data_IF_085060496895
#
_entry.id   IF_085060496895
#
_cell.length_a   1.000
_cell.length_b   1.000
_cell.length_c   1.000
_cell.angle_alpha   90.00
_cell.angle_beta   90.00
_cell.angle_gamma   90.00
#
_symmetry.space_group_name_H-M   'P 1'
#
loop_
_entity.id
_entity.type
_entity.pdbx_description
1 polymer ?
#
# COMPACT_ATOMS: atom_id res chain seq x y z
N UNK A 1 16.77 -16.20 -11.76
CA UNK A 1 15.47 -16.39 -12.07
C UNK A 1 14.66 -16.72 -10.84
N UNK A 2 14.16 -15.28 -10.07
CA UNK A 2 13.18 -16.20 -9.09
C UNK A 2 11.55 -16.35 -9.45
N UNK A 3 11.42 -17.54 -9.04
CA UNK A 3 10.28 -18.17 -9.36
C UNK A 3 8.94 -17.45 -8.73
N UNK A 4 8.20 -17.62 -9.06
CA UNK A 4 6.60 -16.93 -8.63
C UNK A 4 6.06 -17.31 -7.13
N UNK A 5 5.96 -16.46 -6.12
CA UNK A 5 6.12 -16.53 -5.02
C UNK A 5 4.71 -17.56 -4.30
N UNK A 6 5.45 -17.97 -3.55
CA UNK A 6 4.41 -19.56 -3.30
C UNK A 6 2.93 -18.73 -2.48
N UNK A 7 2.09 -19.62 -2.94
CA UNK A 7 0.74 -19.34 -1.92
C UNK A 7 0.85 -20.11 -0.53
N UNK A 8 0.41 -19.39 0.14
CA UNK A 8 0.01 -19.45 1.54
C UNK A 8 -0.80 -21.10 1.35
N UNK A 9 -0.55 -21.90 2.80
CA UNK A 9 -0.89 -23.27 3.11
C UNK A 9 -2.44 -23.43 3.03
N UNK A 10 -3.23 -22.64 3.63
CA UNK A 10 -4.49 -22.65 3.93
C UNK A 10 -4.99 -22.08 2.37
N UNK A 11 -4.44 -21.79 1.71
CA UNK A 11 -5.23 -21.90 0.08
C UNK A 11 -4.83 -22.77 -0.73
N UNK A 12 -3.60 -23.16 -0.45
CA UNK A 12 -2.99 -24.94 -1.31
C UNK A 12 -3.97 -25.80 -0.98
N UNK A 13 -4.24 -25.94 0.32
CA UNK A 13 -5.17 -27.40 0.82
C UNK A 13 -6.47 -26.66 -0.04
N UNK A 14 -7.12 -25.94 0.06
CA UNK A 14 -8.70 -25.00 -0.50
C UNK A 14 -8.87 -25.59 -1.85
N UNK A 15 -7.60 -25.22 -2.64
CA UNK A 15 -7.35 -25.81 -4.26
C UNK A 15 -7.30 -26.74 -4.66
N UNK A 16 -7.10 -27.69 -3.46
CA UNK A 16 -6.91 -29.49 -3.83
C UNK A 16 -6.12 -29.35 -5.26
N UNK A 17 -5.12 -28.44 -5.34
CA UNK A 17 -3.99 -28.58 -6.92
C UNK A 17 -2.59 -29.02 -6.28
N UNK A 18 -2.54 -29.21 -5.23
CA UNK A 18 -1.46 -29.20 -4.92
C UNK A 18 -0.60 -30.49 -5.63
N UNK A 19 1.21 -30.48 -5.68
CA UNK A 19 2.11 -32.10 -6.29
C UNK A 19 2.54 -32.16 -4.72
N UNK A 20 2.03 -31.27 -3.81
CA UNK A 20 2.98 -31.49 -2.66
C UNK A 20 2.34 -32.62 -1.36
N UNK A 21 3.38 -33.15 -0.87
CA UNK A 21 3.08 -34.21 -0.07
C UNK A 21 2.16 -33.82 1.33
N UNK A 22 1.15 -34.19 1.99
CA UNK A 22 0.85 -33.68 3.08
C UNK A 22 1.80 -33.91 4.11
N UNK A 23 3.17 -34.32 4.25
CA UNK A 23 3.97 -33.86 5.26
C UNK A 23 4.42 -32.68 4.95
N UNK A 24 5.11 -32.16 3.80
CA UNK A 24 5.34 -30.87 3.36
C UNK A 24 4.22 -29.98 3.57
N UNK A 25 3.37 -30.05 3.53
CA UNK A 25 2.19 -28.97 3.74
C UNK A 25 2.22 -28.86 4.96
N UNK A 26 2.05 -29.97 5.81
CA UNK A 26 1.68 -29.75 7.45
C UNK A 26 3.27 -29.22 7.71
N UNK A 27 4.33 -29.21 7.33
CA UNK A 27 6.20 -28.53 8.09
C UNK A 27 5.95 -27.27 7.73
N UNK A 28 5.42 -26.45 6.19
CA UNK A 28 5.22 -25.66 5.69
C UNK A 28 4.16 -24.68 6.75
N UNK A 29 3.02 -25.59 6.94
CA UNK A 29 1.91 -24.48 7.67
C UNK A 29 2.69 -24.10 8.81
N UNK A 30 3.36 -25.46 9.61
CA UNK A 30 4.05 -25.14 11.07
C UNK A 30 5.04 -23.62 10.88
N UNK A 31 5.83 -23.71 10.20
CA UNK A 31 6.65 -22.82 9.64
C UNK A 31 5.90 -21.39 9.60
N UNK A 32 4.70 -21.28 8.86
CA UNK A 32 3.81 -19.93 8.83
C UNK A 32 3.44 -19.39 10.02
N UNK A 33 2.92 -20.55 10.62
CA UNK A 33 2.13 -20.13 11.83
C UNK A 33 3.54 -18.98 13.03
N UNK A 34 4.62 -20.16 12.67
CA UNK A 34 5.97 -19.27 13.58
C UNK A 34 6.20 -18.05 12.97
N UNK A 35 5.45 -17.47 12.00
CA UNK A 35 6.31 -16.39 10.78
C UNK A 35 5.49 -15.41 12.16
N UNK A 36 4.38 -15.63 12.72
CA UNK A 36 3.58 -14.54 13.09
C UNK A 36 3.93 -14.27 14.45
N UNK A 37 4.22 -12.88 14.92
CA UNK A 37 4.68 -12.78 16.29
C UNK A 37 4.04 -13.06 17.83
N UNK A 38 2.37 -13.05 16.95
CA UNK A 38 1.78 -13.42 18.44
C UNK A 38 1.00 -11.87 19.12
N UNK A 39 2.05 -10.93 18.77
CA UNK A 39 1.54 -9.26 19.20
C UNK A 39 1.40 -8.57 18.63
N UNK A 40 0.05 -7.72 18.90
CA UNK A 40 -0.74 -6.67 18.09
C UNK A 40 0.55 -5.85 17.46
N UNK A 41 0.59 -4.98 16.13
CA UNK A 41 0.96 -4.50 15.38
C UNK A 41 1.13 -2.71 16.18
N UNK A 42 2.20 -2.25 16.59
CA UNK A 42 2.13 -1.29 17.38
C UNK A 42 2.61 0.27 16.73
N UNK A 43 1.75 1.19 16.64
CA UNK A 43 2.40 2.31 16.57
C UNK A 43 3.60 2.63 17.28
N UNK A 44 4.72 3.16 15.94
CA UNK A 44 5.77 4.11 16.06
C UNK A 44 5.77 5.53 16.79
N UNK A 45 6.27 5.97 17.40
CA UNK A 45 6.38 7.33 18.07
C UNK A 45 6.44 8.36 17.06
N UNK A 46 7.32 8.37 15.75
CA UNK A 46 7.36 9.15 14.57
C UNK A 46 5.98 9.57 13.51
N UNK A 47 5.31 7.84 13.90
CA UNK A 47 4.01 8.05 13.30
C UNK A 47 2.79 8.63 14.42
N UNK A 48 2.77 8.33 15.46
CA UNK A 48 1.92 9.11 16.82
C UNK A 48 2.02 10.38 16.57
N UNK A 49 3.52 11.30 16.69
CA UNK A 49 3.62 12.40 16.64
C UNK A 49 3.00 13.30 15.47
N UNK A 50 2.75 12.63 14.13
CA UNK A 50 2.29 13.15 12.89
C UNK A 50 0.82 12.86 12.35
N UNK A 51 0.15 13.69 12.81
CA UNK A 51 -1.63 13.62 12.99
C UNK A 51 -2.04 12.95 11.12
N UNK A 52 -1.06 12.93 10.24
CA UNK A 52 -1.90 12.77 8.82
C UNK A 52 -1.37 11.07 9.06
N UNK A 53 0.02 10.93 9.60
CA UNK A 53 0.44 9.47 9.64
C UNK A 53 -0.41 8.30 10.94
N UNK A 54 -0.72 9.11 12.12
CA UNK A 54 -1.22 8.61 13.20
C UNK A 54 -2.48 8.54 12.40
N UNK A 55 -4.02 9.03 11.37
CA UNK A 55 -5.31 9.03 10.96
C UNK A 55 -4.56 7.85 10.10
N UNK A 56 -3.69 7.57 9.33
CA UNK A 56 -3.55 6.38 8.05
C UNK A 56 -3.35 5.27 9.05
N UNK A 57 -2.38 5.20 9.93
CA UNK A 57 -2.17 4.39 10.73
C UNK A 57 -3.30 3.69 11.02
N UNK A 58 -4.07 4.33 11.95
CA UNK A 58 -5.88 3.59 12.68
C UNK A 58 -6.64 3.20 11.49
N UNK A 59 -6.38 3.74 10.73
CA UNK A 59 -7.28 2.91 9.38
C UNK A 59 -6.95 2.63 8.66
N UNK A 60 -5.35 2.07 8.50
CA UNK A 60 -4.37 0.50 7.85
C UNK A 60 -4.94 -0.42 8.46
N UNK A 61 -4.26 -0.35 10.28
CA UNK A 61 -4.77 -1.21 11.47
C UNK A 61 -6.12 -2.02 11.21
N UNK A 62 -7.08 -1.33 11.00
CA UNK A 62 -8.39 -1.97 10.84
C UNK A 62 -8.90 -2.64 9.92
N UNK A 63 -8.31 -2.43 8.40
CA UNK A 63 -7.89 -3.41 7.42
C UNK A 63 -7.24 -4.49 7.98
N UNK A 64 -6.04 -4.17 8.47
CA UNK A 64 -5.77 -5.57 8.35
C UNK A 64 -6.13 -6.39 9.50
N UNK A 65 -6.91 -5.92 10.91
CA UNK A 65 -7.79 -6.78 11.85
C UNK A 65 -8.58 -7.63 10.81
N UNK A 66 -9.33 -6.73 10.00
CA UNK A 66 -10.45 -7.84 9.09
C UNK A 66 -9.94 -9.15 8.31
N UNK A 67 -8.45 -8.70 7.93
CA UNK A 67 -7.58 -9.46 7.16
C UNK A 67 -6.99 -10.91 8.42
N UNK A 68 -7.32 -10.26 9.32
CA UNK A 68 -6.17 -11.41 10.60
C UNK A 68 -4.73 -11.18 10.11
N UNK A 69 -4.44 -10.04 9.85
CA UNK A 69 -3.18 -9.52 9.70
C UNK A 69 -2.53 -8.59 11.02
N UNK A 70 -3.48 -8.06 11.71
CA UNK A 70 -2.59 -6.90 12.66
C UNK A 70 -1.60 -7.52 13.52
N UNK A 71 -0.34 -7.88 12.97
CA UNK A 71 0.79 -8.23 14.00
C UNK A 71 1.85 -7.78 13.51
N UNK A 72 2.71 -7.54 15.01
CA UNK A 72 4.03 -6.37 15.15
C UNK A 72 5.00 -7.50 13.95
N UNK A 73 4.95 -7.88 13.36
CA UNK A 73 5.84 -8.47 12.14
C UNK A 73 5.97 -7.43 11.43
N UNK A 74 4.39 -6.86 10.76
CA UNK A 74 4.44 -5.75 9.97
C UNK A 74 4.86 -4.44 10.69
N UNK A 75 5.65 -4.05 11.72
CA UNK A 75 5.77 -2.39 12.05
C UNK A 75 6.27 -1.87 11.50
N UNK A 76 7.37 -2.48 10.74
CA UNK A 76 8.51 -1.40 9.87
C UNK A 76 7.64 -0.95 9.17
N UNK A 77 7.30 -1.80 8.06
CA UNK A 77 6.64 -1.80 6.89
C UNK A 77 5.14 -0.30 7.19
N UNK A 78 4.47 -1.01 8.12
CA UNK A 78 2.92 -0.16 8.43
C UNK A 78 3.65 1.08 8.76
N UNK A 79 4.58 1.65 9.60
CA UNK A 79 4.52 2.80 9.86
C UNK A 79 5.39 3.28 9.20
N UNK A 80 6.31 2.70 8.18
CA UNK A 80 7.32 3.22 7.18
C UNK A 80 6.03 4.02 6.01
N UNK A 81 5.17 2.85 5.92
CA UNK A 81 3.50 3.42 4.49
C UNK A 81 3.12 4.73 5.20
N UNK A 82 2.86 4.33 7.01
CA UNK A 82 2.31 5.76 7.30
C UNK A 82 2.61 7.30 7.02
N UNK A 83 4.60 7.02 7.14
CA UNK A 83 5.30 8.12 7.82
C UNK A 83 5.41 8.54 5.93
N UNK A 84 5.25 7.54 4.89
CA UNK A 84 5.17 7.81 3.25
C UNK A 84 3.67 8.56 3.01
N UNK A 85 2.63 8.30 3.27
CA UNK A 85 1.68 8.82 3.56
C UNK A 85 1.64 10.39 3.42
N UNK A 86 1.82 10.70 4.73
CA UNK A 86 1.92 11.45 5.57
C UNK A 86 3.00 12.86 4.77
N UNK A 87 3.79 12.56 4.74
CA UNK A 87 4.78 13.25 3.60
C UNK A 87 4.76 13.42 2.10
N UNK A 88 3.72 12.41 1.62
CA UNK A 88 3.23 12.83 0.29
C UNK A 88 2.04 14.08 0.54
N UNK A 89 1.38 14.31 1.59
CA UNK A 89 0.14 14.59 1.71
C UNK A 89 0.70 16.29 2.16
N UNK A 90 1.61 16.30 3.06
CA UNK A 90 2.61 17.84 3.01
C UNK A 90 3.36 18.36 2.01
N UNK A 91 3.75 17.35 0.85
CA UNK A 91 4.50 17.34 -0.60
C UNK A 91 3.28 18.39 -1.32
N UNK A 92 2.19 17.23 -1.54
CA UNK A 92 1.40 17.78 -2.49
C UNK A 92 0.73 18.92 -2.36
N UNK A 93 0.27 20.12 -0.67
CA UNK A 93 0.14 20.84 -0.38
C UNK A 93 1.07 21.94 -0.52
N UNK A 94 2.70 21.51 -0.48
CA UNK A 94 3.32 22.31 -0.63
C UNK A 94 3.29 22.80 -2.53
N UNK A 95 3.69 21.61 -3.40
CA UNK A 95 3.16 21.58 -4.79
C UNK A 95 1.73 22.84 -4.94
N UNK A 96 0.74 22.29 -4.71
CA UNK A 96 -0.74 23.35 -4.52
C UNK A 96 -0.11 25.12 -4.22
N UNK A 97 0.38 25.08 -3.22
CA UNK A 97 1.36 26.71 -3.18
C UNK A 97 2.03 27.12 -4.02
N UNK A 98 3.03 25.98 -4.57
CA UNK A 98 3.85 26.30 -5.42
C UNK A 98 3.33 26.80 -6.90
N UNK A 99 2.11 26.29 -7.65
CA UNK A 99 1.09 26.43 -8.91
C UNK A 99 0.78 27.73 -8.40
N UNK A 100 -0.01 28.01 -7.29
CA UNK A 100 -0.75 29.61 -7.32
C UNK A 100 0.61 30.24 -7.08
N UNK A 101 1.79 30.35 -6.65
CA UNK A 101 2.66 31.53 -7.01
C UNK A 101 3.30 31.27 -8.25
N UNK A 102 3.31 30.14 -9.42
CA UNK A 102 3.52 30.58 -10.81
C UNK A 102 2.39 30.73 -11.41
N UNK A 103 1.31 31.07 -10.77
CA UNK A 103 -0.06 31.38 -11.49
C UNK A 103 0.22 33.19 -11.50
N UNK A 104 0.27 33.17 -10.03
CA UNK A 104 0.61 34.72 -9.69
C UNK A 104 1.74 35.29 -10.41
N UNK A 105 2.67 34.57 -10.18
CA UNK A 105 3.85 35.04 -11.52
C UNK A 105 3.35 35.50 -13.13
N UNK A 106 2.81 34.65 -13.27
CA UNK A 106 2.05 34.95 -14.86
C UNK A 106 1.55 36.03 -14.85
N UNK A 107 0.48 36.35 -14.08
CA UNK A 107 -0.42 37.52 -13.63
C UNK A 107 -0.25 38.84 -13.84
N UNK A 108 1.01 39.10 -13.29
CA UNK A 108 2.30 40.08 -12.69
C UNK A 108 2.89 40.11 -13.86
N UNK A 109 3.02 39.49 -15.01
CA UNK A 109 3.71 39.66 -16.16
C UNK A 109 4.07 41.10 -16.68
N UNK A 110 3.25 41.63 -16.98
CA UNK A 110 3.00 43.36 -16.91
C UNK A 110 3.84 44.14 -15.92
N UNK A 111 3.72 43.52 -14.93
CA UNK A 111 4.34 44.77 -13.84
C UNK A 111 5.92 44.95 -13.65
N UNK A 112 6.50 43.46 -14.35
CA UNK A 112 7.96 43.54 -14.70
C UNK A 112 8.56 44.65 -15.46
N UNK A 113 9.96 45.30 -15.02
CA UNK A 113 10.48 46.51 -15.67
C UNK A 113 11.39 45.53 -16.95
N UNK A 114 11.88 44.23 -15.94
CA UNK A 114 12.84 43.49 -17.42
C UNK A 114 12.46 42.40 -17.30
N UNK A 115 12.25 42.11 -18.36
CA UNK A 115 11.55 40.55 -18.78
C UNK A 115 12.42 39.63 -18.64
N UNK A 116 13.96 39.77 -18.55
CA UNK A 116 15.05 38.67 -18.09
C UNK A 116 14.63 38.50 -16.57
N UNK A 117 14.39 39.59 -15.96
CA UNK A 117 14.21 38.92 -14.48
C UNK A 117 12.98 38.09 -13.98
N UNK A 118 11.89 38.69 -15.05
CA UNK A 118 10.10 37.87 -14.88
C UNK A 118 11.04 36.24 -15.70
N UNK A 119 11.59 35.75 -16.82
CA UNK A 119 11.76 34.67 -16.96
C UNK A 119 12.60 34.14 -16.39
N UNK A 120 13.57 34.63 -15.67
CA UNK A 120 14.73 33.76 -14.76
C UNK A 120 13.51 33.32 -13.15
N UNK A 121 12.79 34.31 -12.83
CA UNK A 121 11.97 33.85 -11.55
C UNK A 121 11.06 32.97 -11.76
N UNK A 122 10.10 32.65 -12.97
CA UNK A 122 9.27 31.59 -13.83
C UNK A 122 9.85 30.57 -13.65
N UNK A 123 11.57 30.34 -14.23
CA UNK A 123 11.91 29.30 -14.58
C UNK A 123 12.65 28.63 -13.22
N UNK A 124 12.93 29.34 -12.56
CA UNK A 124 13.39 29.13 -11.01
C UNK A 124 12.60 28.46 -10.22
N UNK A 125 11.39 29.25 -10.53
CA UNK A 125 9.72 28.48 -9.98
C UNK A 125 9.04 27.45 -10.16
N UNK A 126 9.31 26.97 -11.53
CA UNK A 126 8.65 26.09 -12.31
C UNK A 126 9.63 24.98 -12.24
N UNK A 127 11.20 25.10 -11.80
CA UNK A 127 11.89 23.92 -11.46
C UNK A 127 11.80 23.47 -9.66
N UNK A 128 11.35 24.42 -8.89
CA UNK A 128 10.85 24.09 -7.72
C UNK A 128 9.87 23.17 -8.13
N UNK A 129 8.52 23.50 -8.43
CA UNK A 129 7.98 22.72 -8.67
C UNK A 129 8.07 21.24 -9.24
N UNK A 130 8.82 21.38 -10.21
CA UNK A 130 9.58 19.39 -11.14
C UNK A 130 10.06 19.18 -9.80
N UNK A 131 11.03 19.78 -8.96
CA UNK A 131 11.60 18.81 -7.59
C UNK A 131 10.86 18.56 -6.69
N UNK A 132 9.72 19.01 -6.68
CA UNK A 132 8.33 18.69 -5.20
C UNK A 132 7.43 17.67 -5.81
N UNK A 133 7.09 17.68 -7.34
CA UNK A 133 6.50 16.45 -7.80
C UNK A 133 7.59 15.16 -8.35
N UNK A 134 8.89 15.23 -8.48
CA UNK A 134 9.76 14.08 -8.56
C UNK A 134 10.13 13.55 -7.16
N UNK A 135 10.00 14.47 -6.21
CA UNK A 135 9.70 13.56 -4.71
C UNK A 135 8.65 13.13 -4.50
N UNK A 136 7.62 13.60 -4.59
CA UNK A 136 6.04 12.86 -4.53
C UNK A 136 6.39 11.36 -5.14
N UNK A 137 6.50 11.91 -6.53
CA UNK A 137 6.44 10.20 -7.39
C UNK A 137 7.28 9.13 -6.73
N UNK A 138 8.46 9.65 -6.19
CA UNK A 138 9.68 8.31 -5.74
C UNK A 138 8.75 8.34 -4.60
N UNK A 139 8.12 8.85 -3.66
CA UNK A 139 7.16 8.20 -2.23
C UNK A 139 6.43 8.10 -2.83
N UNK A 140 5.61 8.40 -3.81
CA UNK A 140 3.93 6.79 -4.50
C UNK A 140 5.02 5.64 -4.69
N UNK A 141 5.89 5.61 -5.31
CA UNK A 141 6.31 4.58 -6.01
C UNK A 141 6.82 3.59 -4.77
N UNK A 142 7.36 4.52 -4.18
CA UNK A 142 7.95 3.17 -2.58
C UNK A 142 6.84 3.46 -1.59
N UNK A 143 5.47 3.46 -1.55
CA UNK A 143 4.35 3.30 -0.68
C UNK A 143 3.84 2.55 -1.64
N UNK A 144 3.69 2.22 -2.92
CA UNK A 144 3.05 1.38 -3.92
C UNK A 144 4.03 0.04 -4.12
N UNK A 145 5.01 -0.12 -3.59
CA UNK A 145 5.67 -1.23 -3.29
C UNK A 145 5.25 -2.08 -1.99
N UNK A 146 5.01 -1.33 -0.72
CA UNK A 146 5.03 -1.48 0.31
C UNK A 146 3.20 -2.26 0.09
N UNK A 147 2.25 -1.33 -0.43
CA UNK A 147 1.30 -1.93 -0.67
C UNK A 147 1.32 -3.44 -1.23
N UNK A 148 1.94 -3.56 -2.35
CA UNK A 148 1.95 -4.78 -3.01
C UNK A 148 2.82 -5.98 -2.43
N UNK A 149 3.80 -5.95 -1.24
CA UNK A 149 4.57 -6.63 -0.51
C UNK A 149 3.87 -7.22 0.56
N UNK A 150 2.94 -5.76 1.44
CA UNK A 150 2.22 -6.19 2.33
C UNK A 150 0.31 -6.85 1.81
N UNK A 151 0.29 -6.97 0.90
CA UNK A 151 -1.33 -7.42 0.38
C UNK A 151 -2.46 -6.40 0.96
N UNK A 152 -2.00 -4.91 0.65
CA UNK A 152 -2.81 -4.02 0.95
C UNK A 152 -3.69 -3.04 -0.48
N UNK A 153 -3.26 -3.80 -1.65
CA UNK A 153 -3.87 -4.09 -2.86
C UNK A 153 -4.99 -4.80 -2.94
N UNK A 154 -6.08 -4.37 -3.83
CA UNK A 154 -7.06 -5.23 -4.17
C UNK A 154 -6.22 -7.24 -4.64
N UNK A 155 -5.46 -6.60 -5.46
CA UNK A 155 -5.20 -7.51 -6.25
C UNK A 155 -4.20 -8.72 -5.00
N UNK A 156 -3.31 -8.22 -4.05
CA UNK A 156 -3.04 -8.71 -3.66
C UNK A 156 -3.39 -9.62 -2.28
N UNK A 157 -4.50 -8.69 -1.78
CA UNK A 157 -5.69 -9.54 -1.00
C UNK A 157 -6.00 -10.52 -1.84
N UNK A 158 -6.57 -10.39 -2.54
CA UNK A 158 -7.34 -11.53 -3.50
C UNK A 158 -6.25 -12.62 -3.57
N UNK A 159 -4.98 -12.57 -3.65
CA UNK A 159 -4.09 -13.37 -3.83
C UNK A 159 -3.92 -14.65 -2.49
N UNK A 160 -4.28 -13.74 -1.86
CA UNK A 160 -4.54 -14.33 0.19
C UNK A 160 -5.59 -14.95 0.58
N UNK A 161 -7.02 -14.30 -0.37
CA UNK A 161 -8.27 -14.95 0.15
C UNK A 161 -8.04 -16.81 -0.06
N UNK A 162 -8.73 -17.55 0.35
CA UNK A 162 -8.60 -18.66 -0.59
C UNK A 162 -10.21 -18.75 -1.45
N UNK A 163 -9.94 -18.96 -2.59
CA UNK A 163 -11.00 -19.04 -3.53
C UNK A 163 -12.37 -20.16 -2.60
N UNK A 164 -13.50 -19.84 -2.44
CA UNK A 164 -14.50 -20.75 -1.98
C UNK A 164 -14.27 -21.47 -3.29
N UNK A 165 -14.60 -22.83 -2.27
CA UNK A 165 -14.78 -23.84 -2.93
C UNK A 165 -15.94 -23.85 -3.60
N UNK A 166 -16.26 -24.01 -5.03
CA UNK A 166 -17.77 -23.93 -5.86
C UNK A 166 -18.23 -24.74 -4.88
N UNK A 167 -19.52 -24.46 -4.61
CA UNK A 167 -20.72 -25.01 -3.90
C UNK A 167 -20.71 -26.28 -5.34
N UNK A 168 -20.47 -27.36 -4.36
CA UNK A 168 -20.86 -28.31 -4.86
C UNK A 168 -22.04 -28.47 -6.07
N UNK A 169 -21.79 -28.27 -7.38
CA UNK A 169 -23.15 -28.51 -8.08
C UNK A 169 -24.07 -29.91 -7.91
N UNK A 170 -23.52 -31.06 -7.28
CA UNK A 170 -24.00 -32.27 -6.76
C UNK A 170 -25.07 -31.82 -5.47
N UNK A 171 -24.99 -30.49 -5.05
CA UNK A 171 -26.01 -30.35 -3.81
C UNK A 171 -26.91 -29.98 -4.64
N UNK A 172 -26.95 -28.52 -5.76
CA UNK A 172 -27.96 -28.42 -6.35
C UNK A 172 -28.32 -28.95 -7.14
N UNK A 173 -27.98 -30.13 -8.38
CA UNK A 173 -28.25 -31.28 -8.94
C UNK A 173 -28.89 -32.47 -8.06
N UNK A 174 -29.00 -32.44 -6.78
CA UNK A 174 -29.69 -33.36 -6.12
C UNK A 174 -31.27 -32.73 -5.04
N UNK A 175 -30.94 -31.52 -5.38
CA UNK A 175 -32.16 -30.16 -4.93
C UNK A 175 -32.75 -30.28 -6.08
N UNK A 176 -32.41 -30.53 -7.46
CA UNK A 176 -33.20 -30.09 -8.98
C UNK A 176 -34.08 -31.40 -8.92
N UNK A 177 -33.08 -32.48 -9.27
CA UNK A 177 -33.45 -34.11 -10.09
C UNK A 177 -33.35 -34.64 -8.91
N UNK A 178 -33.68 -34.57 -7.44
CA UNK A 178 -34.17 -35.76 -6.64
C UNK A 178 -33.29 -37.07 -7.07
N UNK A 179 -32.83 -37.26 -5.93
CA UNK A 179 -31.89 -38.53 -6.54
C UNK A 179 -33.22 -39.72 -6.77
#
# INVERSE_FOLDING_TARGET
>A
MGGRPSKPVNVIKMEKKSHRTKKELALREKSEKNLVTGSRLKESPSVKADPIAHKEFMRVRKLLKVMEKDDDLYHNQINTYCLLHAEIAKLSEEAEVQRKDIEELRQAKESFDDEKEYWDLLAKAKKRLDNIDLKIDRKRTHREKIDRENGLTITAALRTVPKKPEKNTSELKRALYGS
#
